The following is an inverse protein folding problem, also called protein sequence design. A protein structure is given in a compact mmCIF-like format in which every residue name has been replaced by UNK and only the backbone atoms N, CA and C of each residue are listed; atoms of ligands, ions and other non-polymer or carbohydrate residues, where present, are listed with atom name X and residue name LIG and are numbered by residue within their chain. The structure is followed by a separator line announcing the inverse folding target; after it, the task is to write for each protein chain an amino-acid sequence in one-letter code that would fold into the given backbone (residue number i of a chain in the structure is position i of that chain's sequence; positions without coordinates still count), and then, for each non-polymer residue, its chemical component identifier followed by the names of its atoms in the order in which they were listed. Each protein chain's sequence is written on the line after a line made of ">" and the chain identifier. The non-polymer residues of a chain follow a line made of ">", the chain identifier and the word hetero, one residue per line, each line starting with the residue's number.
data_IF_466271127516
#
_entry.id   IF_466271127516
#
_cell.length_a   1.000
_cell.length_b   1.000
_cell.length_c   1.000
_cell.angle_alpha   90.00
_cell.angle_beta   90.00
_cell.angle_gamma   90.00
#
_symmetry.space_group_name_H-M   'P 1'
#
loop_
_entity.id
_entity.type
_entity.pdbx_description
1 polymer ?
#
# COMPACT_ATOMS: atom_id res chain seq x y z
N UNK A 1 36.36 -66.25 -13.06
CA UNK A 1 36.01 -64.59 -13.45
C UNK A 1 35.28 -63.92 -13.79
N UNK A 2 34.45 -64.72 -13.71
CA UNK A 2 32.24 -64.61 -14.04
C UNK A 2 31.97 -63.43 -13.23
N UNK A 3 32.43 -62.87 -12.11
CA UNK A 3 32.00 -62.24 -11.15
C UNK A 3 31.72 -60.83 -11.39
N UNK A 4 32.06 -60.22 -12.42
CA UNK A 4 32.81 -58.79 -12.14
C UNK A 4 31.65 -57.88 -13.17
N UNK A 5 30.57 -58.34 -13.65
CA UNK A 5 29.45 -57.85 -14.66
C UNK A 5 27.94 -57.57 -13.97
N UNK A 6 27.75 -58.02 -12.79
CA UNK A 6 26.92 -57.59 -11.96
C UNK A 6 26.77 -56.24 -11.71
N UNK A 7 25.53 -55.41 -12.86
CA UNK A 7 25.33 -54.02 -12.21
C UNK A 7 24.62 -53.81 -10.95
N UNK A 8 25.42 -52.61 -10.26
CA UNK A 8 24.55 -52.63 -9.12
C UNK A 8 23.18 -52.89 -8.69
N UNK A 9 22.70 -51.97 -10.19
CA UNK A 9 20.82 -52.20 -9.92
C UNK A 9 20.33 -54.03 -9.85
N UNK A 10 21.29 -54.75 -10.86
CA UNK A 10 21.19 -56.36 -10.82
C UNK A 10 20.82 -57.05 -9.39
N UNK A 11 21.64 -56.60 -8.59
CA UNK A 11 22.07 -57.02 -7.13
C UNK A 11 21.12 -56.86 -6.61
N UNK A 12 20.46 -55.06 -6.66
CA UNK A 12 19.39 -54.53 -5.81
C UNK A 12 18.02 -55.23 -6.09
N UNK A 13 18.00 -55.56 -7.13
CA UNK A 13 16.72 -55.94 -7.48
C UNK A 13 16.53 -57.97 -7.53
N UNK A 14 18.15 -58.31 -7.33
CA UNK A 14 17.47 -59.58 -6.92
C UNK A 14 17.46 -60.29 -5.31
N UNK A 15 17.49 -59.21 -4.49
CA UNK A 15 17.09 -59.37 -3.25
C UNK A 15 16.16 -59.16 -3.07
N UNK A 16 14.91 -59.76 -2.01
CA UNK A 16 13.78 -59.16 -2.27
C UNK A 16 13.57 -58.12 -1.25
N UNK A 17 14.28 -58.15 0.05
CA UNK A 17 14.27 -56.87 0.99
C UNK A 17 14.50 -55.75 0.15
N UNK A 18 15.67 -55.51 -0.66
CA UNK A 18 16.21 -54.53 -1.25
C UNK A 18 15.33 -53.67 -2.70
N UNK A 19 14.78 -54.57 -2.94
CA UNK A 19 13.63 -54.31 -4.12
C UNK A 19 12.46 -53.84 -3.76
N UNK A 20 12.10 -54.44 -2.35
CA UNK A 20 10.85 -53.56 -1.67
C UNK A 20 11.46 -51.96 -1.05
N UNK A 21 12.52 -52.25 -0.27
CA UNK A 21 13.21 -50.80 0.12
C UNK A 21 13.49 -49.49 -1.17
N UNK A 22 13.82 -50.51 -2.45
CA UNK A 22 13.75 -49.26 -3.82
C UNK A 22 12.73 -48.51 -3.97
N UNK A 23 11.49 -49.77 -3.91
CA UNK A 23 10.35 -48.94 -4.60
C UNK A 23 9.83 -47.96 -3.40
N UNK A 24 9.96 -47.95 -1.92
CA UNK A 24 9.56 -47.28 -1.11
C UNK A 24 10.24 -45.83 -1.29
N UNK A 25 11.45 -46.13 -1.41
CA UNK A 25 12.41 -45.06 -1.42
C UNK A 25 11.58 -43.95 -2.93
N UNK A 26 11.51 -44.80 -4.36
CA UNK A 26 10.73 -43.82 -4.94
C UNK A 26 9.54 -43.46 -4.84
N UNK A 27 8.88 -44.12 -4.43
CA UNK A 27 7.57 -43.70 -3.90
C UNK A 27 7.61 -42.25 -2.79
N UNK A 28 8.52 -41.97 -2.00
CA UNK A 28 8.92 -40.96 -1.15
C UNK A 28 9.18 -39.79 -1.61
N UNK A 29 10.13 -39.99 -2.68
CA UNK A 29 10.70 -39.23 -3.76
C UNK A 29 9.67 -39.11 -4.51
N UNK A 30 8.77 -39.45 -5.05
CA UNK A 30 7.46 -39.38 -5.88
C UNK A 30 6.33 -38.02 -4.72
N UNK A 31 6.23 -38.66 -4.15
CA UNK A 31 5.24 -38.22 -2.86
C UNK A 31 6.27 -36.82 -2.61
N UNK A 32 7.12 -36.69 -2.03
CA UNK A 32 7.74 -35.22 -1.91
C UNK A 32 7.82 -34.27 -3.70
N UNK A 33 7.81 -34.87 -4.23
CA UNK A 33 7.41 -33.94 -5.50
C UNK A 33 6.46 -33.49 -5.95
N UNK A 34 5.28 -33.86 -5.41
CA UNK A 34 4.19 -33.79 -5.74
C UNK A 34 3.96 -32.55 -3.91
N UNK A 35 4.26 -32.84 -3.11
CA UNK A 35 3.76 -32.21 -2.03
C UNK A 35 4.93 -30.82 -2.14
N UNK A 36 6.04 -30.99 -2.96
CA UNK A 36 6.83 -29.29 -2.85
C UNK A 36 6.25 -28.90 -3.98
N UNK A 37 6.16 -29.45 -5.27
CA UNK A 37 5.01 -28.57 -6.44
C UNK A 37 3.69 -28.12 -6.16
N UNK A 38 3.46 -28.70 -5.10
CA UNK A 38 1.99 -28.51 -4.70
C UNK A 38 2.42 -26.82 -3.75
N UNK A 39 3.51 -26.93 -3.39
CA UNK A 39 3.94 -25.30 -3.10
C UNK A 39 3.12 -24.44 -3.43
N UNK A 40 2.43 -23.92 -4.24
CA UNK A 40 2.12 -22.65 -5.02
C UNK A 40 2.85 -21.53 -4.08
N UNK A 41 4.05 -20.38 -4.42
CA UNK A 41 3.87 -19.77 -3.99
C UNK A 41 2.85 -18.82 -4.17
N UNK A 42 2.02 -17.96 -2.86
CA UNK A 42 1.18 -17.01 -3.21
C UNK A 42 1.78 -15.85 -4.03
N UNK A 43 1.38 -16.05 -5.33
CA UNK A 43 1.53 -14.44 -6.16
C UNK A 43 1.40 -13.21 -5.09
N UNK A 44 2.31 -12.48 -4.95
CA UNK A 44 2.06 -11.50 -3.89
C UNK A 44 1.51 -10.53 -4.69
N UNK A 45 0.40 -10.24 -4.46
CA UNK A 45 -0.19 -9.44 -5.86
C UNK A 45 0.59 -8.01 -5.98
N UNK A 46 0.90 -7.96 -7.13
CA UNK A 46 1.46 -6.62 -7.21
C UNK A 46 0.62 -5.75 -7.08
N UNK A 47 0.54 -4.88 -6.02
CA UNK A 47 -0.27 -3.38 -5.34
C UNK A 47 0.10 -2.61 -7.04
N UNK A 48 -1.33 -2.73 -8.18
CA UNK A 48 -0.52 -2.20 -8.93
C UNK A 48 -0.71 -0.60 -8.26
N UNK A 49 0.03 0.61 -8.12
CA UNK A 49 -0.42 1.72 -7.80
C UNK A 49 -1.34 2.24 -8.63
N UNK A 50 -2.62 2.81 -7.78
CA UNK A 50 -4.15 2.99 -8.15
C UNK A 50 -3.20 4.34 -9.26
N UNK A 51 -3.60 4.30 -10.49
CA UNK A 51 -3.36 5.09 -11.63
C UNK A 51 -3.70 6.51 -11.29
N UNK A 52 -5.00 6.20 -10.58
CA UNK A 52 -5.62 7.83 -10.71
C UNK A 52 -6.04 8.05 -8.69
N UNK A 53 -4.62 8.27 -7.82
CA UNK A 53 -5.43 8.59 -6.31
C UNK A 53 -6.90 9.37 -6.50
N UNK A 54 -6.73 10.33 -6.92
CA UNK A 54 -7.52 11.49 -7.51
C UNK A 54 -9.32 10.98 -7.52
N UNK A 55 -9.27 10.15 -8.30
CA UNK A 55 -10.26 9.22 -8.66
C UNK A 55 -10.81 8.16 -7.60
N UNK A 56 -9.60 7.46 -7.39
CA UNK A 56 -10.43 6.14 -6.12
C UNK A 56 -11.11 7.47 -4.96
N UNK A 57 -10.14 8.21 -4.66
CA UNK A 57 -10.97 9.57 -3.64
C UNK A 57 -12.26 10.15 -3.94
N UNK A 58 -12.25 10.68 -5.55
CA UNK A 58 -13.90 11.06 -5.77
C UNK A 58 -14.97 10.48 -6.03
N UNK A 59 -14.71 8.92 -5.94
CA UNK A 59 -15.83 7.67 -5.64
C UNK A 59 -15.90 7.59 -4.07
N UNK A 60 -14.99 7.21 -3.45
CA UNK A 60 -14.98 7.51 -2.19
C UNK A 60 -16.21 8.53 -1.23
N UNK A 61 -15.23 9.89 -1.86
CA UNK A 61 -16.22 10.59 -1.78
C UNK A 61 -17.86 10.47 -1.85
N UNK A 62 -18.06 10.06 -3.26
CA UNK A 62 -19.19 10.08 -4.04
C UNK A 62 -20.34 9.37 -2.51
N UNK A 63 -19.31 7.80 -2.85
CA UNK A 63 -20.36 7.19 -1.68
C UNK A 63 -20.58 7.62 -0.21
N UNK A 64 -19.75 8.41 0.40
CA UNK A 64 -19.50 9.14 1.94
C UNK A 64 -20.59 9.76 1.98
N UNK A 65 -20.60 11.04 1.04
CA UNK A 65 -21.51 12.63 0.62
C UNK A 65 -23.02 12.03 0.96
N UNK A 66 -23.18 10.53 0.19
CA UNK A 66 -24.90 10.34 -0.28
C UNK A 66 -24.72 9.70 1.07
N UNK A 67 -23.89 8.79 1.96
CA UNK A 67 -24.19 8.01 3.31
C UNK A 67 -24.96 8.79 4.51
N UNK A 68 -23.42 9.87 4.83
CA UNK A 68 -23.80 10.33 5.61
C UNK A 68 -23.55 11.95 6.20
N UNK A 69 -23.66 12.89 4.88
CA UNK A 69 -23.82 14.18 5.03
C UNK A 69 -22.44 15.00 5.89
N UNK A 70 -21.72 14.20 6.65
CA UNK A 70 -20.61 14.86 7.58
C UNK A 70 -19.28 15.54 6.69
N UNK A 71 -19.93 16.46 6.24
CA UNK A 71 -18.82 17.20 5.50
C UNK A 71 -17.42 17.50 6.35
N UNK A 72 -17.60 18.05 7.81
CA UNK A 72 -16.33 17.45 8.33
C UNK A 72 -15.05 16.48 8.28
N UNK A 73 -15.66 15.54 8.55
CA UNK A 73 -15.24 13.85 8.02
C UNK A 73 -14.56 13.89 6.48
N UNK A 74 -15.57 14.20 5.62
CA UNK A 74 -14.80 14.07 4.48
C UNK A 74 -13.13 14.84 4.50
N UNK A 75 -13.35 16.12 4.63
CA UNK A 75 -12.09 17.02 4.59
C UNK A 75 -10.94 16.68 5.62
N UNK A 76 -11.65 16.00 6.65
CA UNK A 76 -10.67 15.08 7.61
C UNK A 76 -10.17 13.89 6.80
N UNK A 77 -10.65 13.05 6.06
CA UNK A 77 -10.01 11.80 5.75
C UNK A 77 -9.08 12.72 4.68
N UNK A 78 -9.52 13.67 3.61
CA UNK A 78 -8.78 14.26 2.46
C UNK A 78 -7.44 14.90 2.91
N UNK A 79 -7.74 15.47 4.50
CA UNK A 79 -6.47 15.87 4.99
C UNK A 79 -5.08 14.71 5.23
N UNK A 80 -6.04 13.71 5.75
CA UNK A 80 -5.04 12.40 6.04
C UNK A 80 -3.96 12.33 4.96
N UNK A 81 -4.55 11.96 3.30
CA UNK A 81 -4.02 11.84 2.56
C UNK A 81 -3.48 13.02 2.13
N UNK A 82 -3.35 13.99 2.04
CA UNK A 82 -3.11 15.34 1.96
C UNK A 82 -1.65 15.02 2.63
N UNK A 83 -1.86 15.18 3.74
CA UNK A 83 -0.74 15.05 4.80
C UNK A 83 0.41 13.81 4.54
N UNK A 84 -0.10 13.03 4.14
CA UNK A 84 0.35 11.51 3.89
C UNK A 84 1.54 11.67 2.66
N UNK A 85 0.94 12.29 1.35
CA UNK A 85 1.23 12.81 -0.10
C UNK A 85 2.60 13.67 0.10
N UNK A 86 2.62 14.73 1.10
CA UNK A 86 3.42 15.68 1.92
C UNK A 86 4.62 15.36 2.33
N UNK A 87 4.16 14.38 3.22
CA UNK A 87 5.45 13.39 3.86
C UNK A 87 6.42 12.71 2.66
N UNK A 88 5.45 12.13 1.43
CA UNK A 88 6.02 10.71 0.57
C UNK A 88 6.33 11.75 -0.23
N UNK A 89 6.42 12.96 -0.92
CA UNK A 89 6.88 13.76 -1.84
C UNK A 89 7.64 14.61 -1.25
N UNK A 90 7.61 15.44 -0.56
CA UNK A 90 8.73 16.32 -0.05
C UNK A 90 9.00 16.14 1.66
N UNK A 91 8.87 15.12 1.72
CA UNK A 91 9.30 14.76 3.34
C UNK A 91 8.74 16.25 4.51
N UNK A 92 7.59 16.44 4.42
CA UNK A 92 7.54 17.47 5.11
C UNK A 92 6.14 17.11 5.89
N UNK A 93 6.07 17.77 7.13
CA UNK A 93 4.84 16.91 8.11
C UNK A 93 4.66 18.01 8.73
N UNK A 94 2.75 18.33 8.46
CA UNK A 94 1.81 19.42 8.55
C UNK A 94 0.97 18.98 9.79
N UNK A 95 0.81 17.87 10.63
CA UNK A 95 0.43 17.16 11.59
C UNK A 95 0.56 17.88 12.88
N UNK A 96 2.04 17.72 12.67
CA UNK A 96 2.78 18.41 14.22
C UNK A 96 3.39 20.11 13.92
N UNK A 97 2.91 20.69 14.92
CA UNK A 97 2.49 22.15 15.19
C UNK A 97 3.89 22.79 15.48
N UNK A 98 4.64 21.83 15.93
CA UNK A 98 6.36 22.92 16.05
C UNK A 98 6.85 23.38 14.91
N UNK A 99 6.97 22.85 13.79
CA UNK A 99 7.51 22.63 12.76
C UNK A 99 6.75 24.01 11.33
N UNK A 100 5.87 24.30 12.27
CA UNK A 100 4.36 24.83 11.01
C UNK A 100 5.23 25.75 9.93
N UNK A 101 6.14 26.82 10.45
CA UNK A 101 7.19 27.76 9.91
C UNK A 101 7.46 27.05 8.75
N UNK A 102 8.34 26.42 9.13
CA UNK A 102 9.50 25.38 8.01
C UNK A 102 9.16 24.55 6.75
N UNK A 103 7.65 24.04 7.56
CA UNK A 103 6.80 22.92 6.29
C UNK A 103 6.53 24.08 5.63
N UNK A 104 5.64 25.34 5.91
CA UNK A 104 5.05 25.90 4.84
C UNK A 104 6.17 26.54 3.91
N UNK A 105 7.21 26.58 4.16
CA UNK A 105 8.04 27.16 3.40
C UNK A 105 9.09 26.68 2.46
N UNK A 106 8.64 25.17 2.85
CA UNK A 106 8.97 24.23 1.95
C UNK A 106 8.09 23.67 1.45
N UNK A 107 6.70 23.65 1.49
CA UNK A 107 5.79 23.53 0.26
C UNK A 107 5.92 24.71 -0.58
N UNK A 108 6.02 25.93 -0.20
CA UNK A 108 5.89 27.07 -1.26
C UNK A 108 6.86 26.77 -2.06
N UNK A 109 8.27 26.51 -2.10
CA UNK A 109 9.26 26.37 -2.72
C UNK A 109 9.36 25.15 -3.45
N UNK A 110 8.30 23.86 -3.21
CA UNK A 110 8.27 22.85 -3.86
C UNK A 110 7.08 23.85 -5.09
N UNK A 111 5.82 24.20 -4.30
CA UNK A 111 4.99 24.37 -5.48
C UNK A 111 4.86 25.68 -5.78
N UNK A 112 5.40 26.79 -5.52
CA UNK A 112 5.90 28.33 -6.28
C UNK A 112 4.22 28.88 -5.44
N UNK A 113 3.82 28.45 -4.67
CA UNK A 113 2.58 29.18 -4.49
C UNK A 113 3.36 30.06 -3.08
N UNK A 114 2.66 30.70 -2.75
CA UNK A 114 2.77 31.74 -1.16
C UNK A 114 2.67 31.07 -0.01
N UNK A 115 3.98 30.77 0.63
CA UNK A 115 3.97 30.31 2.31
C UNK A 115 2.86 30.89 3.18
N UNK A 116 2.98 32.41 3.38
CA UNK A 116 1.67 32.69 4.11
C UNK A 116 0.10 32.42 3.78
N UNK A 117 -0.04 32.18 2.73
CA UNK A 117 -1.07 31.51 2.13
C UNK A 117 -1.50 29.93 2.14
N UNK A 118 -0.24 29.17 2.01
CA UNK A 118 -0.50 27.77 2.70
C UNK A 118 -0.54 27.67 3.81
N UNK A 119 -0.09 28.67 4.86
CA UNK A 119 -0.10 28.87 6.24
C UNK A 119 -1.39 29.17 6.98
N UNK A 120 -2.33 30.05 6.27
CA UNK A 120 -3.50 30.43 6.23
C UNK A 120 -4.70 29.22 6.04
N UNK A 121 -4.26 28.35 4.84
CA UNK A 121 -5.10 27.58 4.85
C UNK A 121 -4.90 26.62 5.82
N UNK A 122 -3.83 25.50 5.98
CA UNK A 122 -3.95 24.73 6.79
C UNK A 122 -4.18 25.45 8.75
N UNK A 123 -3.84 26.66 8.63
CA UNK A 123 -4.71 27.09 10.10
C UNK A 123 -6.37 26.97 10.36
N UNK A 124 -6.98 27.45 9.12
CA UNK A 124 -8.39 27.12 8.91
C UNK A 124 -8.89 26.13 9.18
N UNK A 125 -8.11 24.97 8.27
CA UNK A 125 -8.47 23.74 8.42
C UNK A 125 -8.60 22.47 9.50
N UNK A 126 -7.58 23.17 10.50
CA UNK A 126 -7.16 22.31 11.42
C UNK A 126 -8.39 22.04 12.23
N UNK A 127 -8.92 23.43 12.91
CA UNK A 127 -10.23 23.33 13.67
C UNK A 127 -11.33 23.26 13.09
N UNK A 128 -11.64 22.34 11.81
CA UNK A 128 -12.50 21.55 11.17
C UNK A 128 -12.48 20.18 11.58
N UNK A 129 -11.03 20.12 11.33
CA UNK A 129 -10.20 18.75 11.51
C UNK A 129 -10.22 17.79 12.74
N UNK A 130 -10.03 18.41 13.92
CA UNK A 130 -9.55 18.45 15.49
C UNK A 130 -10.68 19.09 16.13
N UNK A 131 -11.09 20.28 15.90
CA UNK A 131 -11.81 21.04 16.86
C UNK A 131 -13.50 20.48 16.42
N UNK A 132 -13.85 20.07 15.40
CA UNK A 132 -15.72 18.89 15.43
C UNK A 132 -16.19 20.23 15.04
N UNK A 133 -15.69 21.42 14.01
CA UNK A 133 -16.54 22.38 13.51
C UNK A 133 -17.30 21.70 12.23
N UNK A 134 -18.73 22.40 12.69
CA UNK A 134 -19.49 21.77 11.10
C UNK A 134 -18.95 23.05 9.83
N UNK A 135 -19.43 22.87 9.15
CA UNK A 135 -18.93 23.24 7.49
C UNK A 135 -19.72 23.07 6.44
N UNK A 136 -20.21 23.94 6.13
CA UNK A 136 -21.20 24.08 4.59
C UNK A 136 -20.29 22.92 3.14
N UNK A 137 -21.02 22.64 2.33
CA UNK A 137 -20.88 21.72 1.84
C UNK A 137 -19.67 22.63 0.91
N UNK A 138 -20.08 23.77 0.45
CA UNK A 138 -19.00 25.04 -0.10
C UNK A 138 -17.70 24.67 0.56
N UNK A 139 -17.80 25.28 1.48
CA UNK A 139 -16.73 25.18 2.11
C UNK A 139 -15.88 23.83 2.19
N UNK A 140 -16.62 22.58 2.30
CA UNK A 140 -16.07 21.23 1.63
C UNK A 140 -15.02 21.31 0.87
N UNK A 141 -15.93 21.81 -0.11
CA UNK A 141 -15.58 21.66 -1.42
C UNK A 141 -14.32 22.68 -1.71
N UNK A 142 -14.30 23.94 -1.21
CA UNK A 142 -12.74 24.80 -1.31
C UNK A 142 -11.66 23.97 -0.26
N UNK A 143 -11.66 23.56 0.63
CA UNK A 143 -10.81 22.66 1.67
C UNK A 143 -10.30 21.47 0.40
N UNK A 144 -11.29 20.69 -0.21
CA UNK A 144 -10.39 19.69 -1.16
C UNK A 144 -10.21 20.19 -2.29
N UNK A 145 -10.60 21.30 -2.76
CA UNK A 145 -9.99 21.67 -4.21
C UNK A 145 -8.51 22.41 -3.75
N UNK A 146 -8.39 23.19 -2.68
CA UNK A 146 -7.09 23.67 -2.36
C UNK A 146 -5.73 22.49 -1.75
N UNK A 147 -6.17 21.49 -1.41
CA UNK A 147 -5.40 20.17 -0.73
C UNK A 147 -4.94 19.39 -2.42
N UNK A 148 -5.55 19.45 -3.25
CA UNK A 148 -5.91 19.14 -4.55
C UNK A 148 -4.74 20.15 -5.23
N UNK A 149 -4.96 21.14 -5.15
CA UNK A 149 -4.50 22.24 -6.24
C UNK A 149 -2.74 22.46 -5.63
N UNK A 150 -2.43 22.18 -4.22
CA UNK A 150 -1.38 21.89 -3.57
C UNK A 150 -0.31 20.78 -4.34
N UNK A 151 -1.03 19.88 -4.29
CA UNK A 151 -0.57 18.42 -4.60
C UNK A 151 -0.13 18.48 -5.75
N UNK A 152 -0.88 18.79 -6.94
CA UNK A 152 -1.14 18.90 -8.51
C UNK A 152 0.26 20.19 -8.66
N UNK A 153 0.73 20.62 -7.52
CA UNK A 153 1.98 21.60 -7.97
C UNK A 153 3.16 21.04 -7.37
N UNK A 154 3.37 19.81 -6.93
CA UNK A 154 3.93 19.07 -6.24
C UNK A 154 4.88 18.25 -7.52
#
# INVERSE_FOLDING_TARGET
>A
TAEMQQSPFRYLLSRQPLRWALYLTMIAILLFMIFTARRRQRVIPVIREPENKSLEFTELIGTLYYQKKDHADLVHKKFIYFAEELRREIQVDIEEVADDERSFRRIAQKTGMDAEEIGTFVREVRPVIYGGRVISAEQMKLYIDKMSEIINHI
#
